data_IF_321537383347
#
_entry.id   IF_321537383347
#
_cell.length_a   1.000
_cell.length_b   1.000
_cell.length_c   1.000
_cell.angle_alpha   90.00
_cell.angle_beta   90.00
_cell.angle_gamma   90.00
#
_symmetry.space_group_name_H-M   'P 1'
#
loop_
_entity.id
_entity.type
_entity.pdbx_description
1 polymer ?
#
# COMPACT_ATOMS: atom_id res chain seq x y z
N UNK A 1 -23.26 -12.45 -2.60
CA UNK A 1 -21.82 -12.40 -3.09
C UNK A 1 -21.48 -12.31 -3.95
N UNK A 2 -21.02 -10.85 -4.52
CA UNK A 2 -19.83 -10.61 -5.33
C UNK A 2 -18.69 -11.78 -5.88
N UNK A 3 -18.95 -12.45 -6.83
CA UNK A 3 -17.84 -13.90 -6.83
C UNK A 3 -16.16 -13.09 -6.94
N UNK A 4 -16.00 -13.96 -5.84
CA UNK A 4 -14.36 -13.39 -4.97
C UNK A 4 -13.31 -13.64 -6.46
N UNK A 5 -12.60 -12.58 -6.45
CA UNK A 5 -11.47 -12.26 -7.84
C UNK A 5 -10.15 -12.05 -7.36
N UNK A 6 -9.41 -13.36 -7.44
CA UNK A 6 -8.08 -13.43 -6.72
C UNK A 6 -7.21 -12.45 -7.88
N UNK A 7 -6.48 -11.20 -7.03
CA UNK A 7 -5.98 -10.61 -7.62
C UNK A 7 -4.35 -11.45 -7.30
N UNK A 8 -3.75 -11.91 -6.16
CA UNK A 8 -2.82 -13.01 -6.00
C UNK A 8 -2.67 -13.95 -5.33
N UNK A 9 -2.25 -14.91 -5.66
CA UNK A 9 -2.51 -16.58 -5.24
C UNK A 9 -0.81 -17.05 -4.61
N UNK A 10 -0.80 -17.19 -3.61
CA UNK A 10 0.16 -17.84 -3.45
C UNK A 10 0.27 -19.17 -2.48
N UNK A 11 0.43 -20.15 -3.23
CA UNK A 11 0.36 -21.76 -2.85
C UNK A 11 1.88 -22.45 -2.62
N UNK A 12 1.90 -22.90 -1.56
CA UNK A 12 3.00 -24.01 -0.94
C UNK A 12 4.02 -23.29 -0.95
N UNK A 13 3.95 -21.90 -0.98
CA UNK A 13 5.54 -21.25 -1.21
C UNK A 13 6.70 -21.64 -0.25
N UNK A 14 7.69 -21.32 -0.86
CA UNK A 14 8.71 -22.56 0.45
C UNK A 14 9.91 -21.48 -1.06
N UNK A 15 10.73 -21.20 0.41
CA UNK A 15 12.18 -20.44 -0.23
C UNK A 15 13.16 -20.56 0.89
N UNK A 16 14.45 -20.98 0.63
CA UNK A 16 15.60 -20.81 0.96
C UNK A 16 16.75 -20.57 0.89
N UNK A 17 17.35 -19.80 1.58
CA UNK A 17 19.00 -19.23 1.26
C UNK A 17 20.27 -19.78 2.20
N UNK A 18 21.59 -20.04 1.26
CA UNK A 18 22.12 -20.94 1.66
C UNK A 18 21.68 -22.29 2.60
N UNK A 19 20.41 -22.61 2.14
CA UNK A 19 20.17 -23.93 3.11
C UNK A 19 19.62 -23.66 3.97
N UNK A 20 18.70 -22.35 4.36
CA UNK A 20 18.32 -21.76 5.74
C UNK A 20 16.87 -21.37 5.09
N UNK A 21 15.95 -22.71 5.98
CA UNK A 21 14.32 -22.34 5.09
C UNK A 21 13.98 -20.96 5.56
N UNK A 22 13.84 -19.97 4.99
CA UNK A 22 12.72 -18.78 4.80
C UNK A 22 11.26 -19.06 5.09
N UNK A 23 10.65 -19.48 3.88
CA UNK A 23 9.50 -19.75 3.70
C UNK A 23 9.20 -21.22 3.53
N UNK A 24 8.07 -21.79 4.33
CA UNK A 24 8.02 -23.00 4.56
C UNK A 24 6.58 -23.73 4.27
N UNK A 25 5.98 -23.40 3.39
CA UNK A 25 4.23 -23.71 2.70
C UNK A 25 3.69 -22.57 2.78
N UNK A 26 3.69 -21.53 2.59
CA UNK A 26 3.12 -19.78 2.76
C UNK A 26 1.73 -20.39 1.50
N UNK A 27 0.84 -20.11 1.98
CA UNK A 27 -0.33 -20.34 1.21
C UNK A 27 -1.14 -18.82 1.68
N UNK A 28 -1.26 -17.82 0.52
CA UNK A 28 -2.28 -16.51 0.96
C UNK A 28 -2.93 -16.22 -0.41
N UNK A 29 -4.27 -15.83 0.05
CA UNK A 29 -5.10 -15.29 -1.52
C UNK A 29 -5.30 -14.13 -1.42
N UNK A 30 -4.62 -13.35 -2.13
CA UNK A 30 -5.49 -11.45 -2.09
C UNK A 30 -6.60 -11.20 -3.24
N UNK A 31 -7.55 -10.68 -2.93
CA UNK A 31 -8.70 -10.49 -3.54
C UNK A 31 -8.63 -9.23 -4.18
N UNK A 32 -8.89 -9.29 -5.51
CA UNK A 32 -8.71 -7.41 -5.96
C UNK A 32 -9.77 -6.57 -5.37
N UNK A 33 -9.47 -5.33 -5.15
CA UNK A 33 -9.61 -4.16 -4.54
C UNK A 33 -9.27 -4.69 -2.75
N UNK A 34 -8.76 -5.24 -1.98
CA UNK A 34 -8.43 -5.68 -1.08
C UNK A 34 -7.59 -5.24 -0.30
N UNK A 35 -7.58 -4.94 0.57
CA UNK A 35 -6.29 -4.24 1.46
C UNK A 35 -5.98 -5.37 2.32
N UNK A 36 -4.80 -5.70 2.35
CA UNK A 36 -4.04 -7.07 3.31
C UNK A 36 -2.51 -6.05 3.85
N UNK A 37 -2.25 -6.19 5.62
CA UNK A 37 -1.46 -5.96 5.66
C UNK A 37 -0.65 -7.48 5.96
N UNK A 38 0.65 -7.97 5.78
CA UNK A 38 1.58 -8.74 6.14
C UNK A 38 2.66 -8.54 7.31
N UNK A 39 2.33 -8.86 8.51
CA UNK A 39 2.79 -8.66 9.66
C UNK A 39 3.80 -9.68 10.28
N UNK A 40 4.68 -9.75 11.12
CA UNK A 40 5.64 -10.87 12.00
C UNK A 40 6.57 -10.13 12.14
N UNK A 41 7.69 -10.71 13.23
CA UNK A 41 8.91 -10.15 13.89
C UNK A 41 9.75 -10.48 12.42
N UNK A 42 11.03 -9.37 13.22
CA UNK A 42 11.85 -9.49 12.45
C UNK A 42 12.64 -10.88 11.60
N UNK A 43 13.19 -10.44 10.25
CA UNK A 43 13.17 -12.09 9.68
C UNK A 43 12.27 -13.52 9.14
N UNK A 44 11.14 -12.54 9.75
CA UNK A 44 10.06 -14.41 9.48
C UNK A 44 10.07 -14.28 7.91
N UNK A 45 10.08 -13.61 7.06
CA UNK A 45 9.91 -13.40 5.78
C UNK A 45 9.41 -12.70 5.11
N UNK A 46 8.71 -11.92 5.28
CA UNK A 46 7.72 -10.40 5.20
C UNK A 46 8.68 -10.00 3.64
N UNK A 47 9.47 -9.48 3.69
CA UNK A 47 9.73 -8.86 2.60
C UNK A 47 10.55 -10.04 1.05
N UNK A 48 11.15 -11.16 1.90
CA UNK A 48 11.03 -12.28 1.18
C UNK A 48 9.42 -12.64 0.33
N UNK A 49 8.85 -12.76 0.83
CA UNK A 49 7.41 -12.83 0.44
C UNK A 49 6.81 -11.61 -0.51
N UNK A 50 6.98 -11.05 -0.40
CA UNK A 50 6.69 -9.50 -1.16
C UNK A 50 7.97 -9.52 -2.55
N UNK A 51 8.67 -9.76 -2.67
CA UNK A 51 9.68 -10.21 -3.86
C UNK A 51 9.82 -11.19 -4.40
N UNK A 52 9.09 -12.37 -3.37
CA UNK A 52 9.07 -13.49 -4.63
C UNK A 52 7.60 -13.42 -5.22
N UNK A 53 6.35 -12.85 -4.68
CA UNK A 53 5.42 -12.20 -5.30
C UNK A 53 5.27 -11.07 -6.74
N UNK A 54 6.54 -10.73 -6.35
CA UNK A 54 7.19 -9.75 -8.04
C UNK A 54 8.48 -10.36 -8.51
N UNK A 55 8.37 -11.88 -8.35
CA UNK A 55 9.18 -12.61 -9.03
C UNK A 55 10.95 -11.88 -9.34
N UNK A 56 11.35 -11.64 -8.08
CA UNK A 56 12.75 -10.92 -8.00
C UNK A 56 13.69 -12.39 -7.57
N UNK A 57 12.74 -13.19 -7.31
CA UNK A 57 13.20 -14.58 -6.75
C UNK A 57 12.07 -15.66 -7.56
N UNK A 58 13.37 -16.66 -8.08
CA UNK A 58 12.28 -18.19 -8.29
C UNK A 58 12.28 -18.32 -6.57
N UNK A 59 11.06 -19.17 -6.62
CA UNK A 59 10.45 -20.08 -5.15
C UNK A 59 11.57 -21.40 -5.39
N UNK A 60 11.49 -22.00 -4.36
CA UNK A 60 11.95 -23.43 -3.75
C UNK A 60 11.04 -24.48 -4.97
N UNK A 61 9.79 -24.21 -4.23
CA UNK A 61 8.68 -25.05 -4.65
C UNK A 61 7.49 -24.14 -4.06
N UNK A 62 6.21 -24.22 -4.52
CA UNK A 62 5.44 -23.95 -4.70
C UNK A 62 4.97 -22.82 -5.80
N UNK A 63 3.95 -21.90 -5.67
CA UNK A 63 3.89 -21.08 -7.07
C UNK A 63 3.45 -19.70 -6.22
N UNK A 64 3.45 -18.76 -7.71
CA UNK A 64 2.39 -17.50 -7.14
C UNK A 64 2.06 -17.08 -8.73
N UNK A 65 0.84 -17.04 -8.15
CA UNK A 65 -0.15 -16.90 -9.27
C UNK A 65 -0.83 -15.65 -9.25
N UNK A 66 -1.24 -14.69 -10.27
CA UNK A 66 -1.55 -13.69 -10.09
C UNK A 66 -2.21 -12.66 -11.65
N UNK A 67 -3.18 -12.10 -11.21
CA UNK A 67 -4.50 -11.70 -12.45
C UNK A 67 -3.33 -10.55 -13.31
N UNK A 68 -3.25 -11.37 -14.99
CA UNK A 68 -3.64 -11.01 -16.06
C UNK A 68 -4.36 -9.24 -16.69
N UNK A 69 -4.10 -8.29 -16.23
CA UNK A 69 -5.19 -7.52 -16.67
C UNK A 69 -5.06 -7.01 -18.04
N UNK A 70 -4.01 -7.29 -19.03
CA UNK A 70 -4.04 -6.97 -20.76
C UNK A 70 -4.61 -8.26 -20.84
N UNK A 71 -4.79 -9.17 -20.41
CA UNK A 71 -5.82 -10.51 -21.01
C UNK A 71 -6.70 -10.39 -21.08
N UNK A 72 -7.27 -10.97 -22.50
CA UNK A 72 -9.00 -10.89 -22.01
C UNK A 72 -10.01 -11.19 -20.86
N UNK A 73 -10.68 -10.62 -20.42
CA UNK A 73 -11.35 -11.00 -19.19
C UNK A 73 -12.49 -12.59 -19.33
N UNK A 74 -12.28 -13.66 -18.60
CA UNK A 74 -13.24 -14.42 -18.65
C UNK A 74 -14.61 -14.09 -17.83
N UNK A 75 -15.32 -15.02 -18.49
CA UNK A 75 -16.64 -15.23 -17.86
C UNK A 75 -16.91 -14.54 -16.27
N UNK A 76 -17.71 -13.97 -15.87
CA UNK A 76 -17.75 -12.66 -15.05
C UNK A 76 -16.84 -11.83 -14.57
N UNK A 77 -16.60 -11.14 -15.39
CA UNK A 77 -14.96 -10.03 -15.99
C UNK A 77 -13.83 -9.87 -15.52
N UNK A 78 -13.74 -11.44 -14.70
CA UNK A 78 -12.23 -11.84 -13.79
C UNK A 78 -10.85 -11.78 -15.09
N UNK A 79 -9.88 -11.56 -14.62
CA UNK A 79 -8.73 -11.04 -15.52
C UNK A 79 -7.95 -12.71 -15.19
N UNK A 80 -7.84 -13.42 -16.16
CA UNK A 80 -7.19 -14.86 -15.79
C UNK A 80 -5.77 -14.74 -14.99
N UNK A 81 -5.69 -15.97 -14.26
CA UNK A 81 -4.53 -15.62 -13.24
C UNK A 81 -3.01 -16.78 -14.29
N UNK A 82 -2.03 -15.93 -14.39
CA UNK A 82 -0.71 -16.47 -14.60
C UNK A 82 -0.29 -16.88 -13.41
N UNK A 83 1.11 -18.03 -14.09
CA UNK A 83 1.87 -18.29 -13.29
C UNK A 83 3.25 -17.24 -13.19
N UNK A 84 3.26 -17.04 -12.76
CA UNK A 84 4.77 -16.24 -12.39
C UNK A 84 6.15 -16.99 -12.61
N UNK A 85 6.06 -18.04 -12.67
CA UNK A 85 7.07 -19.22 -12.43
C UNK A 85 7.76 -19.07 -14.04
N UNK A 86 6.30 -19.08 -14.90
CA UNK A 86 6.09 -19.53 -16.61
C UNK A 86 6.47 -18.26 -17.31
N UNK A 87 6.49 -17.02 -16.85
CA UNK A 87 6.48 -16.05 -17.94
C UNK A 87 8.00 -15.58 -18.32
N UNK A 88 8.32 -15.07 -19.42
CA UNK A 88 9.27 -14.94 -20.29
C UNK A 88 9.33 -13.25 -19.49
N UNK A 89 10.22 -12.68 -19.33
CA UNK A 89 10.79 -11.13 -18.82
C UNK A 89 9.84 -10.12 -19.11
N UNK A 90 9.57 -10.21 -20.61
CA UNK A 90 8.29 -9.66 -21.45
C UNK A 90 7.33 -10.19 -20.67
N UNK A 91 6.43 -10.91 -20.54
CA UNK A 91 5.28 -11.73 -19.56
C UNK A 91 5.68 -10.92 -18.27
N UNK A 92 6.55 -11.22 -17.68
CA UNK A 92 6.72 -10.12 -15.91
C UNK A 92 6.79 -8.97 -16.44
N UNK A 93 7.30 -7.99 -17.33
CA UNK A 93 7.18 -6.68 -17.66
C UNK A 93 5.64 -6.24 -17.82
N UNK A 94 5.07 -6.86 -18.79
CA UNK A 94 3.81 -6.74 -19.03
C UNK A 94 3.07 -6.70 -17.68
N UNK A 95 3.23 -7.89 -16.69
CA UNK A 95 2.39 -8.04 -15.81
C UNK A 95 2.80 -6.82 -14.49
N UNK A 96 4.19 -6.54 -14.55
CA UNK A 96 4.36 -5.35 -13.54
C UNK A 96 4.16 -3.96 -13.82
N UNK A 97 3.76 -4.00 -15.13
CA UNK A 97 3.43 -2.02 -15.54
C UNK A 97 2.03 -2.28 -14.50
N UNK A 98 1.18 -3.18 -14.49
CA UNK A 98 -0.03 -2.82 -13.23
C UNK A 98 0.60 -2.64 -11.64
N UNK A 99 1.87 -2.90 -11.51
CA UNK A 99 2.24 -2.98 -9.80
C UNK A 99 3.50 -1.44 -10.02
N UNK A 100 3.03 -1.02 -8.56
CA UNK A 100 3.57 -0.34 -7.84
C UNK A 100 4.05 -0.64 -7.02
N UNK A 101 5.21 -0.33 -6.51
CA UNK A 101 6.24 -0.51 -5.32
C UNK A 101 6.33 0.77 -4.67
N UNK A 102 6.01 0.66 -3.21
CA UNK A 102 7.09 1.53 -2.42
C UNK A 102 8.01 0.94 -1.39
N UNK A 103 9.15 0.97 -1.18
CA UNK A 103 10.19 0.59 -0.53
C UNK A 103 10.36 1.57 0.98
N UNK A 104 10.93 0.57 1.77
CA UNK A 104 11.36 1.26 2.75
C UNK A 104 12.16 2.40 2.84
N UNK A 105 13.23 2.08 2.11
CA UNK A 105 14.20 3.38 1.95
C UNK A 105 13.17 4.26 0.61
N UNK A 106 13.19 5.85 0.09
CA UNK A 106 12.70 6.08 -0.95
C UNK A 106 12.81 6.03 -1.97
N UNK A 107 14.45 5.41 -2.25
CA UNK A 107 15.09 5.29 -3.37
C UNK A 107 14.82 6.12 -4.50
N UNK A 108 14.60 7.43 -4.46
CA UNK A 108 14.52 8.24 -5.46
C UNK A 108 15.73 8.11 -6.26
N UNK A 109 15.56 8.17 -7.77
CA UNK A 109 16.62 8.77 -8.95
C UNK A 109 17.15 9.85 -8.31
N UNK A 110 18.71 9.85 -9.11
CA UNK A 110 18.96 11.31 -9.08
C UNK A 110 18.49 12.01 -10.01
N UNK A 111 18.19 13.71 -9.85
CA UNK A 111 17.71 14.60 -10.54
C UNK A 111 16.28 15.32 -9.36
N UNK A 112 15.69 15.95 -10.15
CA UNK A 112 14.40 16.51 -9.66
C UNK A 112 13.03 15.45 -9.29
N UNK A 113 12.17 16.06 -8.76
CA UNK A 113 11.06 15.37 -8.60
C UNK A 113 10.22 15.03 -10.29
N UNK A 114 10.22 15.89 -11.08
CA UNK A 114 9.56 16.08 -12.24
C UNK A 114 10.44 14.67 -12.89
N UNK A 115 11.74 14.32 -12.34
CA UNK A 115 12.55 13.20 -13.72
C UNK A 115 11.97 11.76 -12.55
N UNK A 116 11.88 11.69 -11.50
CA UNK A 116 11.64 10.84 -10.72
C UNK A 116 10.52 10.57 -10.97
N UNK A 117 9.21 11.22 -11.08
CA UNK A 117 7.91 10.72 -11.66
C UNK A 117 8.12 10.31 -13.21
N UNK A 118 8.80 10.71 -14.08
CA UNK A 118 8.66 10.61 -15.54
C UNK A 118 9.58 9.32 -15.85
N UNK A 119 10.48 8.81 -15.31
CA UNK A 119 11.20 7.86 -15.38
C UNK A 119 10.32 6.32 -15.74
N UNK A 120 9.07 6.20 -15.00
CA UNK A 120 8.49 5.00 -15.54
C UNK A 120 7.03 5.02 -16.48
N UNK A 121 6.67 6.39 -16.80
CA UNK A 121 6.10 6.20 -17.95
C UNK A 121 6.95 6.34 -19.10
N UNK A 122 8.13 7.33 -19.08
CA UNK A 122 8.67 7.51 -20.56
C UNK A 122 9.67 5.72 -20.79
N UNK A 123 10.21 5.08 -19.60
CA UNK A 123 10.55 4.09 -20.05
C UNK A 123 9.66 2.38 -20.42
N UNK A 124 8.76 2.86 -19.67
CA UNK A 124 7.78 1.73 -19.87
C UNK A 124 6.29 1.79 -20.84
N UNK A 125 6.01 3.34 -20.86
CA UNK A 125 5.16 3.58 -22.15
C UNK A 125 5.39 4.21 -23.41
N UNK A 126 6.98 4.98 -22.95
CA UNK A 126 7.29 5.90 -24.02
C UNK A 126 6.36 7.57 -24.37
N UNK A 127 5.83 7.77 -23.05
CA UNK A 127 5.65 8.96 -23.23
C UNK A 127 6.09 9.96 -22.92
N UNK A 128 5.72 11.32 -23.99
CA UNK A 128 6.64 12.43 -23.80
C UNK A 128 6.25 13.20 -22.62
N UNK A 129 7.34 13.88 -22.04
CA UNK A 129 6.74 14.84 -20.80
C UNK A 129 6.13 15.40 -21.40
N UNK A 130 5.38 16.12 -21.94
CA UNK A 130 3.99 17.10 -22.30
C UNK A 130 2.99 16.38 -21.59
N UNK A 131 2.89 14.86 -22.39
CA UNK A 131 1.80 13.58 -21.57
C UNK A 131 2.21 13.35 -19.93
N UNK A 132 3.12 13.77 -19.81
CA UNK A 132 3.65 13.32 -18.89
C UNK A 132 2.82 13.96 -17.47
N UNK A 133 3.16 15.22 -17.64
CA UNK A 133 3.32 16.68 -16.81
C UNK A 133 1.95 16.77 -16.11
N UNK A 134 0.65 16.55 -16.85
CA UNK A 134 -0.60 16.56 -15.92
C UNK A 134 -0.72 15.40 -15.51
N UNK A 135 -0.42 14.22 -15.42
CA UNK A 135 0.14 12.82 -14.76
C UNK A 135 0.49 12.99 -13.26
N UNK A 136 2.05 13.91 -13.95
CA UNK A 136 2.57 13.90 -12.63
C UNK A 136 2.18 15.39 -11.38
N UNK A 137 1.76 16.18 -12.18
CA UNK A 137 0.86 17.14 -10.95
C UNK A 137 -0.39 16.67 -10.52
N UNK A 138 -0.91 15.75 -11.20
CA UNK A 138 -2.05 15.03 -10.25
C UNK A 138 -1.64 13.98 -9.09
N UNK A 139 -0.45 13.18 -9.46
CA UNK A 139 0.12 12.52 -8.61
C UNK A 139 0.91 13.03 -7.17
N UNK A 140 1.33 14.43 -7.57
CA UNK A 140 1.51 15.26 -6.53
C UNK A 140 0.64 15.68 -5.61
N UNK A 141 -0.25 16.33 -6.18
CA UNK A 141 -2.00 16.89 -5.44
C UNK A 141 -2.17 15.52 -4.82
N UNK A 142 -2.30 14.44 -5.48
CA UNK A 142 -3.05 13.48 -4.62
C UNK A 142 -2.19 12.77 -3.04
N UNK A 143 -0.89 13.33 -3.20
CA UNK A 143 0.09 12.97 -2.07
C UNK A 143 0.31 14.07 -1.27
N UNK A 144 -0.42 15.37 -1.51
CA UNK A 144 -0.85 16.56 -0.45
C UNK A 144 0.20 17.49 -0.76
N UNK A 145 1.21 17.45 -1.79
CA UNK A 145 1.89 18.06 -2.60
C UNK A 145 2.29 18.84 -3.78
N UNK A 146 2.50 20.57 -3.10
CA UNK A 146 2.09 21.46 -4.36
C UNK A 146 3.15 21.15 -5.36
N UNK A 147 2.05 21.09 -6.65
CA UNK A 147 3.45 20.58 -7.76
C UNK A 147 3.89 22.11 -8.70
N UNK A 148 3.94 23.12 -8.13
CA UNK A 148 4.53 24.48 -8.43
C UNK A 148 5.63 24.65 -7.60
N UNK A 149 5.61 24.40 -6.10
CA UNK A 149 6.45 24.44 -5.26
C UNK A 149 7.65 23.09 -5.35
N UNK A 150 7.01 21.92 -5.56
CA UNK A 150 7.95 20.74 -5.84
C UNK A 150 8.46 20.36 -6.87
N UNK A 151 7.85 20.04 -8.07
CA UNK A 151 8.18 19.65 -9.38
C UNK A 151 9.94 19.96 -9.85
N UNK A 152 10.28 20.75 -9.50
CA UNK A 152 11.67 20.88 -10.10
C UNK A 152 12.82 21.06 -8.70
N UNK A 153 12.26 20.70 -7.56
CA UNK A 153 12.88 20.62 -6.57
C UNK A 153 14.46 19.14 -6.48
N UNK A 154 15.30 19.23 -6.91
CA UNK A 154 16.26 17.74 -6.68
C UNK A 154 15.61 17.43 -5.50
N UNK A 155 16.20 15.97 -5.50
CA UNK A 155 15.95 14.97 -4.26
C UNK A 155 16.53 15.24 -3.19
N UNK A 156 17.52 16.23 -3.00
CA UNK A 156 18.60 16.39 -1.89
C UNK A 156 17.84 17.43 -1.33
N UNK A 157 17.14 18.65 -1.71
CA UNK A 157 16.16 19.56 -1.51
C UNK A 157 14.61 19.13 -0.44
N UNK A 158 14.25 17.74 -0.60
CA UNK A 158 13.28 17.62 -0.26
C UNK A 158 13.57 16.84 1.61
N UNK A 159 12.54 17.09 2.69
CA UNK A 159 12.58 16.71 3.56
C UNK A 159 12.43 15.05 3.61
N UNK A 160 13.02 14.41 4.38
CA UNK A 160 12.42 13.04 4.81
C UNK A 160 10.59 12.56 4.53
N UNK A 161 9.92 13.15 4.88
CA UNK A 161 8.64 13.46 4.49
C UNK A 161 8.02 13.74 2.91
N UNK A 162 8.67 14.71 2.51
CA UNK A 162 8.56 15.16 1.58
C UNK A 162 9.04 13.92 0.71
N UNK A 163 10.30 13.75 0.73
CA UNK A 163 10.67 12.60 -0.36
C UNK A 163 9.69 10.72 -0.06
N UNK A 164 9.33 10.83 1.42
CA UNK A 164 8.51 9.94 1.04
C UNK A 164 7.09 9.69 0.23
N UNK A 165 6.40 11.11 0.29
CA UNK A 165 5.93 11.04 -0.63
C UNK A 165 5.58 11.27 -2.16
N UNK A 166 6.98 12.11 -2.66
CA UNK A 166 7.45 12.17 -3.58
C UNK A 166 7.28 10.42 -3.88
N UNK A 167 7.97 9.33 -3.25
CA UNK A 167 8.06 8.06 -3.77
C UNK A 167 6.60 7.36 -3.85
N UNK A 168 5.86 7.84 -3.29
CA UNK A 168 4.08 7.40 -3.29
C UNK A 168 3.70 7.71 -4.48
N UNK A 169 3.91 9.66 -4.68
CA UNK A 169 3.30 9.47 -6.17
C UNK A 169 3.91 9.11 -7.32
N UNK A 170 5.44 8.75 -7.47
CA UNK A 170 5.85 7.64 -8.27
C UNK A 170 5.29 6.46 -8.59
N UNK A 171 4.99 6.28 -7.68
CA UNK A 171 4.43 4.83 -7.31
C UNK A 171 2.92 4.43 -7.75
N UNK A 172 2.16 5.91 -7.49
CA UNK A 172 0.98 5.64 -8.37
C UNK A 172 0.46 7.06 -9.64
N UNK A 173 1.69 7.53 -10.08
CA UNK A 173 1.53 8.30 -11.35
C UNK A 173 1.36 7.04 -12.68
N UNK A 174 1.37 6.26 -12.40
CA UNK A 174 1.28 4.98 -14.30
C UNK A 174 -0.23 4.67 -13.40
N UNK A 175 -1.19 4.77 -12.40
CA UNK A 175 -2.17 4.70 -12.43
C UNK A 175 -2.53 2.89 -11.83
N UNK A 176 -1.74 2.62 -10.96
CA UNK A 176 -1.28 0.91 -10.43
C UNK A 176 -2.43 0.28 -9.93
N UNK A 177 -2.97 -0.98 -10.67
CA UNK A 177 -3.83 -1.92 -9.55
C UNK A 177 -3.35 -1.94 -8.51
N UNK A 178 -2.40 -2.83 -8.36
CA UNK A 178 -1.79 -3.07 -7.16
C UNK A 178 -0.46 -1.72 -6.72
N UNK A 179 -0.71 -1.99 -5.57
CA UNK A 179 0.33 -0.89 -4.86
C UNK A 179 0.88 -2.05 -3.52
N UNK A 180 2.08 -2.09 -3.60
CA UNK A 180 3.15 -2.80 -2.76
C UNK A 180 3.33 -1.99 -1.61
N UNK A 181 3.37 -1.62 -0.24
CA UNK A 181 4.38 -0.76 0.24
C UNK A 181 5.18 -2.58 1.68
N UNK A 182 6.29 -1.97 1.42
CA UNK A 182 7.37 -2.21 2.57
C UNK A 182 8.09 -1.33 3.48
N UNK A 183 7.12 -1.96 4.17
CA UNK A 183 7.61 -1.15 5.84
C UNK A 183 7.81 0.81 5.61
N UNK A 184 6.13 1.03 5.22
CA UNK A 184 6.38 3.08 4.26
C UNK A 184 6.48 4.00 5.78
N UNK A 185 6.22 3.66 6.95
CA UNK A 185 6.50 4.51 7.95
C UNK A 185 7.76 4.36 8.63
N UNK A 186 8.57 3.55 8.07
CA UNK A 186 10.09 2.99 8.99
C UNK A 186 10.67 4.33 8.81
N UNK A 187 10.71 4.89 10.24
CA UNK A 187 12.22 6.08 10.31
C UNK A 187 11.54 7.19 10.19
N UNK A 188 9.71 7.45 10.48
CA UNK A 188 9.35 8.35 10.22
C UNK A 188 9.09 9.00 12.11
N UNK A 189 8.73 9.99 12.22
CA UNK A 189 8.31 10.59 13.52
C UNK A 189 6.68 10.47 13.27
N UNK A 190 5.64 10.17 14.79
CA UNK A 190 4.38 10.05 14.53
C UNK A 190 3.42 10.36 13.71
N UNK A 191 3.89 11.87 13.49
CA UNK A 191 2.98 12.91 13.03
C UNK A 191 2.72 12.50 11.35
N UNK A 192 4.37 12.32 10.61
CA UNK A 192 4.19 12.32 9.70
C UNK A 192 3.76 10.58 9.12
N UNK A 193 4.62 10.01 10.49
CA UNK A 193 3.72 8.05 10.07
C UNK A 193 1.87 8.31 9.85
N UNK A 194 1.25 9.20 10.70
CA UNK A 194 -0.07 8.99 10.77
C UNK A 194 -0.52 10.16 9.16
N UNK A 195 0.31 10.94 8.55
CA UNK A 195 0.09 11.76 7.46
C UNK A 195 0.21 10.61 6.26
N UNK A 196 0.82 9.44 6.11
CA UNK A 196 1.14 8.69 5.20
C UNK A 196 0.32 7.52 5.47
N UNK A 197 0.01 6.84 6.73
CA UNK A 197 -1.66 6.32 6.31
C UNK A 197 -2.88 7.07 5.82
N UNK A 198 -2.85 7.96 6.56
CA UNK A 198 -4.16 8.42 5.46
C UNK A 198 -3.60 8.51 4.24
N UNK A 199 -2.50 8.98 3.78
CA UNK A 199 -2.24 8.81 2.12
C UNK A 199 -2.50 7.08 1.76
N UNK A 200 -2.43 6.28 2.36
CA UNK A 200 -1.94 4.78 1.79
C UNK A 200 -3.61 4.62 1.67
N UNK A 201 -4.53 5.23 2.76
CA UNK A 201 -6.20 4.79 2.67
C UNK A 201 -6.64 5.21 1.06
N UNK A 202 -6.46 7.00 1.37
CA UNK A 202 -6.76 7.56 0.11
C UNK A 202 -6.62 6.60 -1.03
N UNK A 203 -5.16 6.26 -1.54
CA UNK A 203 -4.44 5.59 -2.28
C UNK A 203 -5.17 4.42 -2.74
N UNK A 204 -5.66 3.63 -2.17
CA UNK A 204 -6.58 2.30 -1.79
C UNK A 204 -7.64 2.73 -2.52
N UNK A 205 -8.25 3.89 -1.65
CA UNK A 205 -9.68 4.05 -2.07
C UNK A 205 -9.94 4.51 -3.43
N UNK A 206 -8.69 5.33 -4.03
CA UNK A 206 -9.20 5.82 -5.27
C UNK A 206 -9.41 4.64 -6.39
N UNK A 207 -10.21 4.76 -7.29
CA UNK A 207 -10.23 3.92 -8.26
C UNK A 207 -9.63 4.24 -9.50
N UNK A 208 -8.39 2.83 -9.74
CA UNK A 208 -7.55 3.03 -11.03
C UNK A 208 -8.45 3.85 -12.16
N UNK A 209 -7.82 4.28 -13.17
CA UNK A 209 -8.82 5.32 -14.46
C UNK A 209 -8.57 4.05 -14.89
N UNK A 210 -7.68 2.44 -15.39
CA UNK A 210 -8.07 1.58 -15.78
C UNK A 210 -8.97 0.69 -16.09
N UNK A 211 -9.49 0.90 -14.50
CA UNK A 211 -10.80 -0.19 -14.00
C UNK A 211 -12.36 0.79 -14.08
N UNK A 212 -12.07 2.20 -15.05
CA UNK A 212 -13.30 2.72 -15.34
C UNK A 212 -13.93 1.90 -17.00
N UNK A 213 -15.42 1.27 -16.52
CA UNK A 213 -15.88 0.23 -17.27
C UNK A 213 -15.66 -1.11 -17.12
N UNK A 214 -14.64 -1.51 -15.94
CA UNK A 214 -14.98 -2.75 -15.38
C UNK A 214 -15.14 -3.00 -14.26
N UNK A 215 -16.76 -3.55 -13.96
CA UNK A 215 -17.55 -3.75 -12.88
C UNK A 215 -16.79 -4.09 -11.90
N UNK A 216 -16.45 -3.77 -10.39
CA UNK A 216 -16.02 -4.13 -9.75
C UNK A 216 -14.58 -4.04 -9.40
N UNK A 217 -13.58 -3.29 -10.30
CA UNK A 217 -12.32 -3.19 -10.26
C UNK A 217 -12.22 -2.14 -9.39
N UNK A 218 -11.29 -2.10 -8.05
CA UNK A 218 -10.73 -1.54 -7.33
C UNK A 218 -9.03 -1.82 -7.36
N UNK A 219 -8.29 -0.99 -6.36
CA UNK A 219 -7.03 -1.36 -6.40
C UNK A 219 -6.75 -1.64 -4.94
N UNK A 220 -5.99 -2.57 -5.23
CA UNK A 220 -5.21 -3.84 -4.65
C UNK A 220 -4.12 -3.28 -3.33
N UNK A 221 -4.15 -3.52 -2.36
CA UNK A 221 -2.65 -2.71 -1.71
C UNK A 221 -2.55 -4.13 -0.63
N UNK A 222 -0.91 -4.39 -0.60
CA UNK A 222 -0.33 -5.26 0.05
C UNK A 222 0.88 -4.43 0.62
N UNK A 223 0.51 -4.19 2.17
CA UNK A 223 1.48 -4.12 3.13
C UNK A 223 1.95 -4.55 3.81
N UNK A 224 3.42 -4.67 4.06
CA UNK A 224 4.47 -5.14 4.92
C UNK A 224 4.68 -4.18 5.88
N UNK A 225 4.69 -4.69 6.77
CA UNK A 225 4.54 -3.90 8.06
C UNK A 225 4.79 -4.23 9.51
N UNK A 226 5.19 -3.63 10.30
CA UNK A 226 5.45 -3.65 11.96
C UNK A 226 4.91 -2.59 12.24
N UNK A 227 3.86 -1.68 11.96
CA UNK A 227 3.59 -0.64 12.59
C UNK A 227 1.85 -0.91 12.46
N UNK A 228 1.56 -0.88 14.26
CA UNK A 228 0.73 -1.67 14.89
C UNK A 228 -0.77 -0.16 14.87
N UNK A 229 -0.18 1.26 14.89
CA UNK A 229 -1.27 2.51 14.46
C UNK A 229 -1.94 2.27 12.82
N UNK A 230 -0.78 1.97 12.08
CA UNK A 230 -1.26 1.34 10.52
C UNK A 230 -2.09 0.53 10.32
N UNK A 231 -1.97 -0.40 11.85
CA UNK A 231 -2.94 -1.46 11.02
C UNK A 231 -4.59 -1.23 12.19
N UNK A 232 -3.99 0.14 13.11
CA UNK A 232 -5.88 0.19 14.18
C UNK A 232 -6.36 1.20 12.90
N UNK A 233 -5.96 2.28 12.19
CA UNK A 233 -6.34 3.08 11.04
C UNK A 233 -7.05 2.79 9.93
N UNK A 234 -6.69 2.11 9.02
CA UNK A 234 -6.73 0.98 8.23
C UNK A 234 -7.74 0.17 8.26
N UNK A 235 -7.52 -0.31 9.23
CA UNK A 235 -8.24 -2.13 9.58
C UNK A 235 -8.11 -3.15 8.36
N UNK A 236 -7.13 -2.94 7.48
CA UNK A 236 -6.85 -4.46 6.65
C UNK A 236 -7.02 -5.68 7.18
N UNK A 237 -7.33 -6.55 6.46
CA UNK A 237 -7.27 -8.14 6.38
C UNK A 237 -5.73 -8.38 6.62
N UNK A 238 -5.36 -9.09 7.92
CA UNK A 238 -4.13 -9.01 8.64
C UNK A 238 -3.91 -10.76 8.30
N UNK A 239 -2.57 -10.88 8.13
CA UNK A 239 -1.66 -11.87 7.42
C UNK A 239 -0.58 -11.87 8.05
N UNK A 240 -0.19 -12.75 9.35
CA UNK A 240 0.82 -12.63 10.46
C UNK A 240 1.58 -13.66 9.70
N UNK A 241 2.87 -13.52 9.58
CA UNK A 241 3.75 -14.77 9.16
C UNK A 241 4.62 -14.77 10.57
N UNK A 242 5.02 -16.30 10.92
CA UNK A 242 5.81 -17.04 11.84
C UNK A 242 6.62 -17.58 11.64
N UNK A 243 8.20 -18.18 11.53
CA UNK A 243 8.99 -19.05 11.46
C UNK A 243 8.69 -19.19 9.85
N UNK A 244 8.61 -18.32 8.98
CA UNK A 244 8.42 -18.42 7.66
C UNK A 244 6.33 -19.10 7.46
N UNK A 245 5.95 -19.06 8.29
CA UNK A 245 4.61 -20.51 8.03
C UNK A 245 3.63 -19.19 8.06
N UNK A 246 2.51 -19.19 7.72
CA UNK A 246 1.03 -18.57 7.92
C UNK A 246 0.61 -19.03 9.09
N UNK A 247 0.73 -17.91 10.57
CA UNK A 247 0.49 -18.06 11.85
C UNK A 247 -1.56 -17.85 11.74
N UNK A 248 -1.33 -16.46 11.42
CA UNK A 248 -3.02 -16.02 11.43
C UNK A 248 -3.15 -15.69 10.00
N UNK A 249 -4.52 -15.70 9.73
CA UNK A 249 -5.16 -14.78 8.37
C UNK A 249 -6.73 -14.37 8.51
N UNK A 250 -6.87 -13.29 8.85
CA UNK A 250 -8.13 -12.63 9.22
C UNK A 250 -8.51 -11.45 9.21
N UNK A 251 -9.77 -11.01 9.68
CA UNK A 251 -9.70 -9.59 9.78
C UNK A 251 -8.87 -8.80 11.14
N UNK A 252 -8.85 -7.33 10.63
CA UNK A 252 -8.30 -6.72 12.03
C UNK A 252 -8.93 -6.70 13.14
N UNK A 253 -10.32 -7.12 13.41
CA UNK A 253 -11.12 -7.12 14.71
C UNK A 253 -10.15 -8.65 15.03
N UNK A 254 -10.38 -9.77 14.27
CA UNK A 254 -10.00 -10.72 14.59
C UNK A 254 -8.84 -10.78 15.38
N UNK A 255 -7.88 -10.27 14.38
CA UNK A 255 -6.44 -9.89 15.21
C UNK A 255 -6.44 -9.16 16.36
N UNK A 256 -6.78 -8.02 16.10
CA UNK A 256 -6.93 -7.32 17.63
C UNK A 256 -7.26 -8.16 18.98
N UNK A 257 -8.80 -8.93 18.80
CA UNK A 257 -9.20 -9.76 19.99
C UNK A 257 -8.20 -11.32 19.80
N UNK A 258 -7.44 -11.45 19.42
CA UNK A 258 -6.73 -12.71 19.23
C UNK A 258 -5.94 -12.97 20.65
N UNK A 259 -5.91 -14.45 21.32
CA UNK A 259 -5.08 -14.54 22.77
C UNK A 259 -3.81 -15.22 22.24
N UNK A 260 -3.17 -15.23 20.66
CA UNK A 260 -2.53 -15.72 20.34
C UNK A 260 -0.96 -15.78 21.15
N UNK A 261 0.17 -16.16 21.93
CA UNK A 261 1.07 -15.32 22.56
C UNK A 261 1.94 -14.38 21.39
N UNK A 262 1.54 -14.76 19.95
CA UNK A 262 2.49 -14.18 18.80
C UNK A 262 1.90 -13.04 18.66
N UNK A 263 0.87 -12.97 18.72
CA UNK A 263 -0.35 -11.92 18.57
C UNK A 263 -0.54 -10.78 19.42
N UNK A 264 0.11 -11.12 21.10
CA UNK A 264 -0.34 -10.23 22.30
C UNK A 264 0.79 -9.72 22.05
N UNK A 265 1.98 -9.19 21.50
CA UNK A 265 2.72 -8.20 21.68
C UNK A 265 2.37 -7.22 20.68
N UNK A 266 1.63 -7.52 19.35
CA UNK A 266 1.10 -6.25 18.52
C UNK A 266 -0.07 -5.84 19.27
N UNK A 267 -1.10 -6.36 19.91
CA UNK A 267 -2.61 -6.18 20.93
C UNK A 267 -1.50 -5.27 22.19
N UNK A 268 -0.68 -5.84 22.48
CA UNK A 268 -0.17 -4.36 23.58
C UNK A 268 -0.02 -2.92 22.96
N UNK A 269 0.88 -3.01 22.11
CA UNK A 269 1.39 -1.91 21.54
C UNK A 269 -0.15 -1.08 21.01
N UNK A 270 -0.94 -1.78 20.44
CA UNK A 270 -2.29 -0.93 20.03
C UNK A 270 -3.17 -0.23 21.22
N UNK A 271 -3.06 -1.07 22.36
CA UNK A 271 -3.90 -0.70 23.64
C UNK A 271 -3.08 0.80 24.50
N UNK A 272 -1.76 0.66 24.50
CA UNK A 272 -1.22 1.78 24.99
C UNK A 272 -1.18 2.78 24.40
N UNK A 273 -1.44 3.43 22.51
CA UNK A 273 -2.11 4.46 22.32
C UNK A 273 -3.20 5.17 22.82
N UNK A 274 -4.19 4.19 23.29
CA UNK A 274 -5.35 4.32 23.87
C UNK A 274 -5.38 5.41 24.76
N UNK A 275 -4.33 5.30 25.76
CA UNK A 275 -4.28 6.35 27.55
C UNK A 275 -3.80 7.54 26.94
N UNK A 276 -3.02 8.14 25.67
CA UNK A 276 -2.60 9.30 25.88
C UNK A 276 -3.47 9.65 24.52
N UNK A 277 -4.56 9.29 23.95
CA UNK A 277 -4.86 10.41 23.17
C UNK A 277 -6.61 10.67 23.28
N UNK A 278 -6.95 10.69 24.06
CA UNK A 278 -8.40 11.05 24.52
C UNK A 278 -8.86 12.58 24.82
N UNK A 279 -8.86 13.47 23.45
CA UNK A 279 -9.44 14.81 23.37
C UNK A 279 -10.80 14.39 22.10
N UNK A 280 -11.80 13.86 23.36
CA UNK A 280 -12.90 14.10 22.29
C UNK A 280 -13.11 15.20 21.40
N UNK A 281 -12.82 15.93 20.24
CA UNK A 281 -13.48 17.00 19.80
C UNK A 281 -15.22 16.86 19.34
N UNK A 282 -15.70 17.26 20.37
CA UNK A 282 -17.34 17.53 20.29
C UNK A 282 -17.34 18.43 19.31
N UNK A 283 -18.69 18.44 18.90
CA UNK A 283 -18.95 19.52 18.01
C UNK A 283 -19.45 21.03 18.52
N UNK A 284 -19.07 22.30 18.85
CA UNK A 284 -19.54 22.74 19.30
C UNK A 284 -20.37 23.90 18.72
N UNK A 285 -21.68 23.63 19.57
CA UNK A 285 -22.67 23.82 18.65
C UNK A 285 -23.24 25.12 19.16
N UNK A 286 -22.72 26.18 18.51
CA UNK A 286 -22.82 28.15 19.26
C UNK A 286 -24.56 28.33 18.87
N UNK A 287 -24.83 28.10 19.98
CA UNK A 287 -26.32 28.84 19.54
C UNK A 287 -26.15 31.19 20.05
N UNK A 288 -26.45 31.31 19.36
CA UNK A 288 -26.63 32.76 19.23
C UNK A 288 -27.26 33.28 20.80
N UNK A 289 -26.78 34.35 21.38
CA UNK A 289 -27.00 34.34 22.58
C UNK A 289 -27.45 36.31 22.73
N UNK A 290 -29.26 36.18 22.79
CA UNK A 290 -29.65 37.23 22.52
C UNK A 290 -29.38 38.01 23.60
N UNK A 291 -28.53 39.15 23.55
CA UNK A 291 -27.97 40.45 24.34
C UNK A 291 -29.52 41.63 25.28
N UNK A 292 -29.77 41.46 26.28
CA UNK A 292 -30.55 42.69 26.30
C UNK A 292 -30.42 43.73 26.32
N UNK A 293 -31.53 44.32 26.09
CA UNK A 293 -31.56 46.06 25.80
C UNK A 293 -31.60 46.73 27.19
N UNK A 294 -30.57 47.92 27.09
CA UNK A 294 -30.46 48.47 28.21
C UNK A 294 -31.75 49.74 27.58
N UNK A 295 -32.86 49.91 28.60
CA UNK A 295 -32.99 51.65 28.57
C UNK A 295 -32.39 52.22 29.13
N UNK A 296 -32.20 53.82 28.64
CA UNK A 296 -31.96 55.33 28.90
C UNK A 296 -33.32 56.10 29.88
N UNK A 297 -33.10 56.51 30.82
CA UNK A 297 -33.71 57.88 31.43
C UNK A 297 -33.09 58.52 32.20
N UNK A 298 -32.89 59.78 32.04
CA UNK A 298 -33.01 61.26 32.41
C UNK A 298 -31.56 61.80 31.48
#
# INVERSE_FOLDING_TARGET
MAPVRPEIVVEGLHKSFGGKPVLQGVDVTVENGEMVAIVGGSGCGKTVLLKLVMAHYPPNSGRVRVADHESPTGPGGAAPLVDMATLDEAGLDRIRTHWAVVFQRNALVTGDVFHNLAVLPREVKGMSDEAIMPLARKALSDVGLDPDAVMHRDREELSGGMAKRVAIARAIVMDPVIVMYDEPTAGLDPEMSAQIHALIGATHRAQPAFAAGREGAARTSVIVTHDTELLRRLRPRVVMLHAGRVLFDGSFDAFAASDDPHILPYRAQMGTLHEDGGHDLAPTGGEPRTGPTAGHPG
#
